data_IF_118591257757
#
_entry.id   IF_118591257757
#
_cell.length_a   1.000
_cell.length_b   1.000
_cell.length_c   1.000
_cell.angle_alpha   90.00
_cell.angle_beta   90.00
_cell.angle_gamma   90.00
#
_symmetry.space_group_name_H-M   'P 1'
#
loop_
_entity.id
_entity.type
_entity.pdbx_description
1 polymer ?
#
# COMPACT_ATOMS: atom_id res chain seq x y z
N UNK A 1 -2.35 -35.20 11.11
CA UNK A 1 -1.79 -35.48 10.13
C UNK A 1 -1.06 -33.58 9.74
N UNK A 2 0.14 -33.52 9.37
CA UNK A 2 0.65 -32.03 9.15
C UNK A 2 1.13 -32.12 7.79
N UNK A 3 -0.23 -31.56 6.97
CA UNK A 3 -0.60 -31.14 5.63
C UNK A 3 0.78 -30.18 5.25
N UNK A 4 1.04 -29.24 5.98
CA UNK A 4 2.15 -27.94 6.13
C UNK A 4 3.46 -28.71 5.55
N UNK A 5 4.20 -29.50 6.81
CA UNK A 5 5.18 -30.66 6.45
C UNK A 5 5.31 -31.67 5.74
N UNK A 6 4.39 -32.01 5.16
CA UNK A 6 3.98 -33.00 3.88
C UNK A 6 4.04 -32.40 2.44
N UNK A 7 4.06 -31.23 2.49
CA UNK A 7 3.91 -30.32 0.95
C UNK A 7 2.43 -30.85 0.54
N UNK A 8 1.22 -30.92 1.01
CA UNK A 8 -0.34 -30.99 0.70
C UNK A 8 -1.23 -30.16 0.49
N UNK A 9 -0.43 -29.07 1.44
CA UNK A 9 -1.39 -27.99 1.55
C UNK A 9 -1.40 -26.93 -0.05
N UNK A 10 -2.44 -26.36 -0.55
CA UNK A 10 -2.30 -26.15 -1.67
C UNK A 10 -2.50 -24.01 -1.76
N UNK A 11 -1.20 -23.71 0.41
CA UNK A 11 -1.21 -22.75 -0.17
C UNK A 11 -0.46 -22.27 -1.27
N UNK A 12 -0.57 -20.08 -1.42
CA UNK A 12 0.14 -20.03 -2.16
C UNK A 12 2.05 -20.00 -1.56
N UNK A 13 2.99 -20.10 -2.74
CA UNK A 13 4.09 -20.70 -2.39
C UNK A 13 4.98 -19.23 -1.55
N UNK A 14 4.52 -18.30 -1.48
CA UNK A 14 4.80 -17.08 -0.35
C UNK A 14 3.85 -16.70 0.71
N UNK A 15 3.07 -17.73 0.97
CA UNK A 15 1.95 -17.88 2.02
C UNK A 15 2.08 -18.36 3.51
N UNK A 16 2.12 -18.48 4.37
CA UNK A 16 2.51 -19.14 5.42
C UNK A 16 1.36 -20.39 5.42
N UNK A 17 1.36 -21.59 5.79
CA UNK A 17 0.47 -22.57 5.86
C UNK A 17 0.51 -22.44 7.71
N UNK A 18 -0.24 -23.48 8.26
CA UNK A 18 -0.59 -23.12 9.61
C UNK A 18 -1.51 -24.86 9.69
N UNK A 19 -0.71 -25.45 10.53
CA UNK A 19 -1.52 -27.21 10.70
C UNK A 19 -2.70 -26.54 11.85
N UNK A 20 -3.65 -26.99 11.91
CA UNK A 20 -4.81 -27.11 12.27
C UNK A 20 -5.27 -28.76 12.82
N UNK A 21 -6.13 -29.05 14.08
CA UNK A 21 -6.14 -30.37 14.55
C UNK A 21 -7.00 -31.27 13.89
N UNK A 22 -7.70 -30.47 12.47
CA UNK A 22 -8.36 -31.91 11.90
C UNK A 22 -8.14 -30.98 10.27
N UNK A 23 -7.31 -30.19 10.04
CA UNK A 23 -6.84 -29.60 8.82
C UNK A 23 -6.00 -28.77 8.34
N UNK A 24 -5.39 -28.07 7.72
CA UNK A 24 -4.61 -26.79 7.79
C UNK A 24 -5.33 -25.41 7.28
N UNK A 25 -4.21 -24.17 7.61
CA UNK A 25 -5.09 -22.96 6.74
C UNK A 25 -3.85 -22.64 6.13
N UNK A 26 -4.17 -21.23 5.38
CA UNK A 26 -2.73 -20.64 4.78
C UNK A 26 -3.37 -19.13 5.01
N UNK A 27 -2.06 -18.08 5.26
CA UNK A 27 -2.29 -16.85 5.27
C UNK A 27 -1.19 -15.55 4.54
N UNK A 28 -2.16 -14.87 3.69
CA UNK A 28 -0.52 -13.97 3.40
C UNK A 28 0.04 -13.70 4.79
N UNK A 29 1.52 -13.34 4.61
CA UNK A 29 2.83 -12.14 5.09
C UNK A 29 2.05 -11.13 5.51
N UNK A 30 2.60 -10.34 6.19
CA UNK A 30 2.65 -9.54 6.53
C UNK A 30 3.30 -8.52 5.34
N UNK A 31 2.81 -7.12 4.71
CA UNK A 31 2.80 -6.85 3.45
C UNK A 31 2.30 -7.42 2.49
N UNK A 32 1.28 -8.18 1.89
CA UNK A 32 0.53 -9.18 1.65
C UNK A 32 -0.96 -9.11 1.57
N UNK A 33 -1.31 -8.79 0.44
CA UNK A 33 -2.77 -8.87 0.34
C UNK A 33 -3.07 -10.05 -0.18
N UNK A 34 -4.44 -10.50 0.41
CA UNK A 34 -5.25 -11.74 -0.13
C UNK A 34 -6.31 -11.35 -1.25
N UNK A 35 -6.16 -12.16 -2.48
CA UNK A 35 -6.79 -11.89 -3.60
C UNK A 35 -7.29 -12.85 -4.34
N UNK A 36 -7.34 -13.95 -3.21
CA UNK A 36 -7.74 -15.59 -2.93
C UNK A 36 -9.13 -15.48 -3.89
N UNK A 37 -9.66 -16.29 -4.22
CA UNK A 37 -11.45 -15.96 -4.94
C UNK A 37 -12.32 -16.14 -4.23
N UNK A 38 -11.65 -16.68 -3.03
CA UNK A 38 -12.55 -17.19 -1.49
C UNK A 38 -11.75 -16.70 -0.23
N UNK A 39 -11.49 -15.59 0.10
CA UNK A 39 -10.67 -15.63 0.91
C UNK A 39 -11.02 -15.81 2.25
N UNK A 40 -12.15 -15.85 2.90
CA UNK A 40 -12.91 -16.57 4.11
C UNK A 40 -12.91 -17.72 4.15
N UNK A 41 -13.14 -19.18 3.06
CA UNK A 41 -13.23 -20.23 3.43
C UNK A 41 -12.02 -20.71 2.70
N UNK A 42 -10.41 -19.94 1.79
CA UNK A 42 -9.52 -20.15 1.24
C UNK A 42 -8.54 -19.40 1.39
N UNK A 43 -8.45 -18.73 2.47
CA UNK A 43 -7.54 -17.71 2.68
C UNK A 43 -5.77 -18.20 2.03
N UNK A 44 -5.02 -16.78 1.48
CA UNK A 44 -3.74 -17.34 1.25
C UNK A 44 -3.15 -18.15 -0.09
N UNK A 45 -4.39 -18.38 -0.85
CA UNK A 45 -4.09 -19.28 -2.30
C UNK A 45 -4.13 -18.16 -3.29
N UNK A 46 -4.03 -17.25 -3.27
CA UNK A 46 -3.00 -15.89 -3.81
C UNK A 46 -2.57 -14.65 -3.21
N UNK A 47 -1.69 -14.72 -2.80
CA UNK A 47 -0.95 -13.73 -1.95
C UNK A 47 0.07 -12.20 -2.81
N UNK A 48 -0.63 -11.48 -3.25
CA UNK A 48 -0.40 -10.41 -3.82
C UNK A 48 0.30 -8.84 -2.96
N UNK A 49 1.89 -8.99 -3.08
CA UNK A 49 2.49 -7.91 -2.28
C UNK A 49 1.96 -6.77 -2.59
N UNK A 50 1.51 -5.95 -0.87
CA UNK A 50 1.40 -4.37 -0.92
C UNK A 50 2.48 -3.43 -1.06
N UNK A 51 2.75 -3.28 -2.74
CA UNK A 51 3.08 -2.36 -3.63
C UNK A 51 2.19 -0.60 -2.57
N UNK A 52 3.10 -0.35 -1.88
CA UNK A 52 3.00 1.31 -2.00
C UNK A 52 2.29 1.85 -3.05
N UNK A 53 1.54 2.46 -3.72
CA UNK A 53 1.19 3.26 -4.77
C UNK A 53 2.50 3.94 -4.60
N UNK A 54 3.04 4.80 -3.97
CA UNK A 54 4.58 5.74 -3.87
C UNK A 54 5.47 5.39 -3.70
N UNK A 55 5.72 3.76 -3.97
CA UNK A 55 6.85 2.89 -3.91
C UNK A 55 6.93 2.04 -5.51
N UNK A 56 5.73 2.18 -6.22
CA UNK A 56 6.30 1.72 -7.31
C UNK A 56 6.88 2.42 -8.25
N UNK A 57 8.07 2.00 -8.76
CA UNK A 57 8.90 2.28 -9.69
C UNK A 57 7.80 3.06 -11.24
N UNK A 58 6.92 2.57 -11.24
CA UNK A 58 5.71 3.01 -12.43
C UNK A 58 4.72 4.42 -11.89
N UNK A 59 4.76 4.49 -10.37
CA UNK A 59 4.35 5.81 -9.85
C UNK A 59 4.26 7.16 -10.52
N UNK A 60 2.74 7.60 -10.92
CA UNK A 60 2.50 9.08 -11.77
C UNK A 60 1.58 9.60 -11.01
N UNK A 61 1.02 9.37 -9.51
CA UNK A 61 -0.21 9.84 -9.02
C UNK A 61 0.21 11.43 -8.67
N UNK A 62 1.77 11.96 -8.35
CA UNK A 62 1.89 13.12 -7.71
C UNK A 62 3.01 13.57 -8.51
N UNK A 63 2.09 14.44 -9.77
CA UNK A 63 2.71 15.59 -10.44
C UNK A 63 3.41 16.63 -10.38
N UNK A 64 3.24 17.29 -9.19
CA UNK A 64 3.67 18.58 -9.03
C UNK A 64 5.49 18.27 -8.56
N UNK A 65 6.41 18.57 -8.62
CA UNK A 65 7.83 18.84 -7.92
C UNK A 65 8.03 18.76 -6.67
N UNK A 66 6.78 19.86 -6.33
CA UNK A 66 7.06 20.29 -4.58
C UNK A 66 5.65 19.60 -3.98
N UNK A 67 5.93 18.45 -4.43
CA UNK A 67 4.81 17.44 -3.63
C UNK A 67 5.30 16.34 -3.22
N UNK A 68 5.36 15.23 -2.37
CA UNK A 68 5.71 14.14 -1.87
C UNK A 68 4.31 13.31 -1.63
N UNK A 69 4.63 12.37 -2.02
CA UNK A 69 3.88 10.94 -2.32
C UNK A 69 4.01 9.95 -0.85
N UNK A 70 2.50 10.02 -0.18
CA UNK A 70 2.67 9.61 1.40
C UNK A 70 1.32 8.22 1.10
N UNK A 71 1.91 7.34 1.13
CA UNK A 71 0.84 5.83 1.17
C UNK A 71 -0.08 5.87 2.51
N UNK A 72 -1.11 5.98 2.24
CA UNK A 72 -2.15 5.32 3.01
C UNK A 72 -2.84 3.97 3.18
N UNK A 73 -3.42 3.62 4.27
CA UNK A 73 -4.22 2.10 4.11
C UNK A 73 -5.17 1.99 2.73
N UNK A 74 -5.43 3.24 2.25
CA UNK A 74 -6.57 3.23 1.70
C UNK A 74 -5.98 3.51 -0.06
N UNK A 75 -4.60 3.60 0.28
CA UNK A 75 -3.77 4.06 -1.39
C UNK A 75 -2.44 5.09 -1.12
N UNK A 76 -2.95 6.18 -1.64
CA UNK A 76 -2.14 7.81 -1.46
C UNK A 76 -2.62 8.50 -1.57
N UNK A 77 -1.83 9.74 -0.72
CA UNK A 77 -1.89 10.89 -1.18
C UNK A 77 -0.82 11.86 -1.50
N UNK A 78 -1.27 13.01 -2.18
CA UNK A 78 0.33 14.17 -2.11
C UNK A 78 -0.04 15.08 -1.23
N UNK A 79 1.07 15.47 -0.14
CA UNK A 79 1.57 16.62 -0.32
C UNK A 79 2.59 17.58 -0.09
N UNK A 80 2.65 18.71 -0.19
CA UNK A 80 3.84 19.54 -0.78
C UNK A 80 4.59 19.20 0.36
N UNK A 81 5.76 19.24 -0.44
CA UNK A 81 7.10 19.33 0.90
C UNK A 81 7.39 20.77 2.00
N UNK A 82 8.24 20.13 2.82
CA UNK A 82 8.40 21.14 3.93
C UNK A 82 8.68 22.10 3.00
N UNK A 83 8.08 23.26 3.20
CA UNK A 83 8.15 25.02 3.19
C UNK A 83 7.57 25.49 1.79
N UNK A 84 6.92 24.52 1.57
CA UNK A 84 5.54 24.83 0.54
C UNK A 84 3.86 24.69 1.50
N UNK A 85 3.51 25.33 1.15
CA UNK A 85 2.01 25.51 1.46
C UNK A 85 0.86 25.27 0.19
N UNK A 86 0.04 24.41 0.28
CA UNK A 86 -1.13 23.89 -0.48
C UNK A 86 -2.09 24.91 -0.81
N UNK A 87 -2.04 25.06 -1.75
CA UNK A 87 -3.05 26.42 -2.18
C UNK A 87 -4.73 25.87 -3.09
N UNK A 88 -4.84 24.54 -2.97
CA UNK A 88 -5.86 23.73 -3.52
C UNK A 88 -6.19 22.70 -2.43
N UNK A 89 -7.15 22.58 -1.51
CA UNK A 89 -7.46 21.67 -0.67
C UNK A 89 -8.09 20.73 -1.62
N UNK A 90 -9.02 20.58 -2.48
CA UNK A 90 -9.55 20.10 -3.27
C UNK A 90 -8.94 18.89 -3.73
N UNK A 91 -7.37 19.12 -4.71
CA UNK A 91 -6.58 18.37 -4.92
C UNK A 91 -5.11 18.80 -4.25
N UNK A 92 -5.07 17.90 -2.97
CA UNK A 92 -3.87 17.90 -2.48
C UNK A 92 -2.54 17.73 -3.10
N UNK A 93 -2.02 18.18 -2.91
CA UNK A 93 0.00 18.36 -3.04
C UNK A 93 -0.23 18.53 -4.97
N UNK A 94 -1.11 19.42 -5.79
CA UNK A 94 -1.31 19.89 -6.92
C UNK A 94 -0.56 21.11 -6.89
N UNK A 95 -0.84 22.31 -5.66
CA UNK A 95 -1.05 24.15 -5.88
C UNK A 95 0.20 24.01 -4.88
N UNK A 96 1.33 23.56 -4.69
CA UNK A 96 2.24 23.96 -4.14
C UNK A 96 2.62 25.22 -3.92
N UNK A 97 2.70 26.12 -2.68
CA UNK A 97 3.72 27.87 -3.47
C UNK A 97 4.51 27.86 -2.00
N UNK A 98 5.56 28.30 -2.06
CA UNK A 98 6.51 28.25 -0.92
C UNK A 98 6.32 29.37 0.14
N UNK A 99 5.92 29.20 0.98
CA UNK A 99 5.69 29.38 2.39
C UNK A 99 6.19 31.35 1.87
N UNK A 100 7.47 31.19 1.80
CA UNK A 100 8.17 32.33 2.06
C UNK A 100 8.10 33.82 0.96
N UNK A 101 7.59 33.37 -0.53
CA UNK A 101 7.36 33.68 -1.53
C UNK A 101 5.40 34.69 -1.02
N UNK A 102 4.87 33.89 -0.36
CA UNK A 102 3.80 34.48 -0.31
C UNK A 102 3.86 35.53 0.67
N UNK A 103 4.66 35.63 1.38
CA UNK A 103 5.33 36.99 2.66
C UNK A 103 5.24 37.92 1.68
N UNK A 104 6.18 37.94 0.42
CA UNK A 104 6.97 39.08 -0.16
C UNK A 104 5.59 39.95 -0.80
N UNK A 105 4.76 39.07 -0.97
CA UNK A 105 3.65 39.56 -2.05
C UNK A 105 2.24 40.43 -1.12
N UNK A 106 2.62 40.55 0.28
CA UNK A 106 1.93 40.75 1.40
C UNK A 106 2.05 42.12 1.91
N UNK A 107 3.75 42.46 1.27
CA UNK A 107 4.48 43.90 1.99
C UNK A 107 4.58 44.70 0.83
#
# INVERSE_FOLDING_TARGET
>A
MDECQMGLADCDPKAICIDMTYSYTCKCPHGFADKSADPINKPGRICSKLINSCDSPNFTGCQSKESKCIGTKDGFVCRCIDGYIDLNPANPGTNCSKAGMILVLLL
#
